data_IF_852018703699
#
_entry.id   IF_852018703699
#
_cell.length_a   1.000
_cell.length_b   1.000
_cell.length_c   1.000
_cell.angle_alpha   90.00
_cell.angle_beta   90.00
_cell.angle_gamma   90.00
#
_symmetry.space_group_name_H-M   'P 1'
#
loop_
_entity.id
_entity.type
_entity.pdbx_description
1 polymer ?
#
# COMPACT_ATOMS: atom_id res chain seq x y z
N UNK A 1 -22.00 0.23 -3.96
CA UNK A 1 -21.62 1.43 -4.05
C UNK A 1 -20.08 1.54 -3.87
N UNK A 2 -19.13 2.18 -4.69
CA UNK A 2 -17.95 2.28 -4.69
C UNK A 2 -17.82 3.26 -3.61
N UNK A 3 -16.38 3.08 -3.03
CA UNK A 3 -15.71 4.13 -2.24
C UNK A 3 -15.14 4.90 -3.16
N UNK A 4 -15.61 6.12 -2.83
CA UNK A 4 -14.86 7.78 -2.84
C UNK A 4 -13.35 7.76 -2.68
N UNK A 5 -12.91 8.43 -3.96
CA UNK A 5 -11.64 8.82 -3.90
C UNK A 5 -10.74 8.99 -3.03
N UNK A 6 -11.79 10.10 -2.14
CA UNK A 6 -11.14 10.64 -0.92
C UNK A 6 -11.38 9.51 0.33
N UNK A 7 -11.96 8.54 0.11
CA UNK A 7 -11.87 7.63 1.21
C UNK A 7 -10.77 6.72 1.43
N UNK A 8 -10.74 6.32 0.16
CA UNK A 8 -9.57 5.56 -0.62
C UNK A 8 -7.75 6.29 -0.06
N UNK A 9 -7.96 7.59 -0.39
CA UNK A 9 -7.04 8.30 -0.21
C UNK A 9 -6.87 8.40 1.81
N UNK A 10 -8.02 8.29 2.27
CA UNK A 10 -7.58 8.39 3.93
C UNK A 10 -7.37 6.63 4.34
N UNK A 11 -7.97 5.82 3.89
CA UNK A 11 -7.70 4.58 4.14
C UNK A 11 -6.06 3.77 3.87
N UNK A 12 -6.03 4.59 2.66
CA UNK A 12 -4.57 4.06 1.79
C UNK A 12 -3.36 5.01 3.21
N UNK A 13 -3.87 6.12 3.12
CA UNK A 13 -2.80 6.80 4.27
C UNK A 13 -2.68 5.82 5.35
N UNK A 14 -3.73 5.45 6.32
CA UNK A 14 -3.69 4.73 7.45
C UNK A 14 -2.65 3.26 7.60
N UNK A 15 -3.19 2.73 6.03
CA UNK A 15 -2.70 1.33 5.82
C UNK A 15 -1.18 1.88 5.76
N UNK A 16 -0.57 2.86 5.18
CA UNK A 16 1.21 3.08 5.18
C UNK A 16 1.96 3.44 6.39
N UNK A 17 0.38 4.26 6.66
CA UNK A 17 1.27 4.77 8.43
C UNK A 17 1.22 2.99 9.23
N UNK A 18 0.76 2.17 9.02
CA UNK A 18 0.71 0.86 9.93
C UNK A 18 2.19 0.15 9.32
N UNK A 19 2.06 -0.29 8.48
CA UNK A 19 3.35 -0.51 7.41
C UNK A 19 4.65 -0.16 8.27
N UNK A 20 4.73 1.31 8.51
CA UNK A 20 6.18 2.14 8.69
C UNK A 20 5.81 1.18 10.63
N UNK A 21 5.27 0.78 11.06
CA UNK A 21 5.41 0.78 12.22
C UNK A 21 5.98 -0.50 12.76
N UNK A 22 6.19 -1.40 11.53
CA UNK A 22 6.19 -2.83 11.63
C UNK A 22 6.96 -3.42 10.55
N UNK A 23 8.29 -4.14 10.46
CA UNK A 23 8.93 -4.84 9.67
C UNK A 23 8.57 -6.19 9.67
N UNK A 24 7.13 -6.83 10.19
CA UNK A 24 6.47 -8.15 10.00
C UNK A 24 6.21 -8.50 8.70
N UNK A 25 6.82 -9.41 8.40
CA UNK A 25 5.89 -9.96 6.43
C UNK A 25 4.40 -10.30 6.92
N UNK A 26 4.29 -11.12 8.19
CA UNK A 26 2.77 -11.08 8.07
C UNK A 26 1.86 -10.03 8.52
N UNK A 27 2.04 -8.68 8.79
CA UNK A 27 1.38 -7.58 9.31
C UNK A 27 1.45 -7.12 7.97
N UNK A 28 2.70 -6.90 7.18
CA UNK A 28 2.08 -6.30 6.04
C UNK A 28 1.79 -6.63 5.01
N UNK A 29 1.78 -8.18 5.07
CA UNK A 29 1.05 -9.13 4.27
C UNK A 29 -0.41 -8.72 4.24
N UNK A 30 -0.92 -8.64 5.34
CA UNK A 30 -2.59 -8.61 5.94
C UNK A 30 -3.26 -7.13 5.44
N UNK A 31 -2.25 -6.34 5.35
CA UNK A 31 -2.16 -5.11 5.05
C UNK A 31 -2.43 -5.10 3.63
N UNK A 32 -1.41 -5.58 2.89
CA UNK A 32 -1.41 -5.91 1.10
C UNK A 32 -3.18 -6.72 1.22
N UNK A 33 -3.76 -7.39 1.53
CA UNK A 33 -4.81 -8.36 1.49
C UNK A 33 -5.88 -7.56 1.65
N UNK A 34 -5.45 -6.23 2.77
CA UNK A 34 -6.90 -5.43 2.70
C UNK A 34 -7.09 -4.28 1.73
N UNK A 35 -5.78 -4.35 1.67
CA UNK A 35 -5.73 -3.34 0.06
C UNK A 35 -6.53 -3.72 -1.25
N UNK A 36 -6.24 -4.69 -1.53
CA UNK A 36 -6.79 -5.17 -2.21
C UNK A 36 -8.17 -5.88 -2.67
N UNK A 37 -8.93 -6.01 -1.19
CA UNK A 37 -10.05 -5.92 -1.06
C UNK A 37 -10.79 -4.27 -1.30
N UNK A 38 -9.92 -3.55 -0.39
CA UNK A 38 -10.54 -2.07 -1.29
C UNK A 38 -10.43 -1.90 -2.74
N UNK A 39 -9.74 -2.34 -3.42
CA UNK A 39 -9.63 -2.32 -4.49
C UNK A 39 -10.92 -2.85 -5.11
N UNK A 40 -11.21 -3.93 -5.06
CA UNK A 40 -12.59 -5.20 -5.22
C UNK A 40 -13.82 -3.79 -5.03
N UNK A 41 -13.80 -3.52 -3.76
CA UNK A 41 -15.07 -3.12 -3.35
C UNK A 41 -15.30 -1.35 -3.83
N UNK A 42 -14.34 -0.76 -4.10
CA UNK A 42 -14.27 0.49 -5.11
C UNK A 42 -14.81 0.77 -6.57
N UNK A 43 -14.11 -0.83 -7.00
CA UNK A 43 -14.52 -0.66 -8.93
C UNK A 43 -13.31 -0.24 -9.20
N UNK A 44 -12.90 -1.38 -10.68
CA UNK A 44 -11.81 -0.98 -11.48
C UNK A 44 -11.54 0.43 -12.21
N UNK A 45 -13.04 1.75 -12.36
CA UNK A 45 -12.58 2.71 -12.74
C UNK A 45 -11.97 3.45 -12.00
N UNK A 46 -11.53 3.67 -10.88
CA UNK A 46 -11.32 4.69 -9.98
C UNK A 46 -10.29 4.54 -8.80
N UNK A 47 -9.37 3.44 -8.89
CA UNK A 47 -8.60 2.44 -8.21
C UNK A 47 -7.22 3.03 -7.95
N UNK A 48 -7.11 4.23 -8.58
CA UNK A 48 -5.29 4.28 -8.89
C UNK A 48 -4.29 3.99 -7.23
N UNK A 49 -5.37 4.65 -6.36
CA UNK A 49 -4.45 4.55 -5.35
C UNK A 49 -4.38 3.60 -4.25
N UNK A 50 -5.60 2.63 -3.97
CA UNK A 50 -5.51 1.63 -3.66
C UNK A 50 -4.43 0.34 -4.26
N UNK A 51 -4.58 0.46 -5.75
CA UNK A 51 -4.00 -0.50 -6.34
C UNK A 51 -2.11 -0.10 -5.95
N UNK A 52 -2.00 1.32 -6.16
CA UNK A 52 -0.71 1.32 -5.99
C UNK A 52 0.36 1.02 -4.84
N UNK A 53 -0.88 1.11 -2.76
CA UNK A 53 -0.59 0.90 -1.93
C UNK A 53 -0.90 -0.68 -1.87
N UNK A 54 -1.15 -1.49 -2.89
CA UNK A 54 -1.43 -2.92 -3.07
C UNK A 54 0.08 -3.13 -3.46
N UNK A 55 0.25 -3.04 -4.51
CA UNK A 55 1.63 -3.15 -5.35
C UNK A 55 2.99 -2.99 -4.16
N UNK A 56 2.87 -1.60 -3.67
CA UNK A 56 3.87 -1.18 -2.72
C UNK A 56 4.24 -2.60 -1.48
N UNK A 57 3.24 -2.66 -0.83
CA UNK A 57 2.89 -3.64 0.02
C UNK A 57 3.31 -4.90 -0.23
N UNK A 58 3.10 -5.48 -1.34
CA UNK A 58 3.01 -7.06 -2.14
C UNK A 58 4.74 -6.98 -2.13
N UNK A 59 5.50 -6.10 -2.89
CA UNK A 59 7.13 -5.98 -3.15
C UNK A 59 7.95 -6.09 -1.78
N UNK A 60 6.86 -5.28 -0.67
CA UNK A 60 7.18 -5.44 0.78
C UNK A 60 8.08 -6.61 1.15
N UNK A 61 6.88 -7.14 0.71
CA UNK A 61 6.44 -8.66 1.46
C UNK A 61 7.52 -9.43 0.95
N UNK A 62 7.58 -9.64 -0.30
CA UNK A 62 8.62 -10.39 -0.65
C UNK A 62 9.58 -9.97 -0.68
N UNK A 63 10.21 -8.77 -0.83
CA UNK A 63 11.59 -8.44 -0.18
C UNK A 63 11.92 -8.73 0.92
N UNK A 64 11.13 -8.35 1.99
CA UNK A 64 11.01 -8.78 3.81
C UNK A 64 11.33 -10.49 4.04
N UNK A 65 10.70 -11.17 3.12
CA UNK A 65 10.55 -12.87 2.85
C UNK A 65 12.25 -13.55 2.46
N UNK A 66 12.54 -12.76 1.50
CA UNK A 66 13.74 -12.79 1.00
C UNK A 66 15.08 -12.40 1.49
N UNK A 67 15.00 -11.62 2.34
CA UNK A 67 16.01 -10.92 2.95
C UNK A 67 16.87 -9.68 2.21
N UNK A 68 15.98 -9.49 1.23
CA UNK A 68 16.70 -8.34 0.37
C UNK A 68 17.26 -7.24 1.08
N UNK A 69 18.62 -7.11 0.56
CA UNK A 69 19.31 -5.47 1.38
C UNK A 69 18.81 -4.21 0.55
N UNK A 70 18.82 -3.29 1.58
CA UNK A 70 17.92 -2.30 1.17
C UNK A 70 19.25 -1.55 0.11
N UNK A 71 18.19 -1.28 -1.22
CA UNK A 71 19.24 -0.67 -2.20
C UNK A 71 18.53 0.42 -2.21
N UNK A 72 17.88 1.08 -1.59
CA UNK A 72 16.74 1.92 -1.46
C UNK A 72 15.65 2.27 -2.24
N UNK A 73 15.10 1.19 -2.72
CA UNK A 73 13.82 0.83 -3.44
C UNK A 73 12.57 1.27 -2.17
N UNK A 74 12.82 0.54 -1.40
CA UNK A 74 12.11 1.37 -0.23
C UNK A 74 11.37 2.47 0.06
N UNK A 75 12.41 3.84 0.13
CA UNK A 75 12.58 4.85 0.27
C UNK A 75 12.34 5.78 -0.93
N UNK A 76 12.64 5.36 -2.36
CA UNK A 76 11.61 5.58 -3.49
C UNK A 76 10.24 5.91 -3.54
N UNK A 77 10.04 4.22 -3.61
CA UNK A 77 8.61 3.92 -3.85
C UNK A 77 7.52 4.04 -2.53
N UNK A 78 8.18 4.70 -1.07
CA UNK A 78 7.20 5.21 -0.41
C UNK A 78 7.13 7.03 -0.29
N UNK A 79 8.01 7.38 -0.54
CA UNK A 79 8.00 8.40 -1.47
C UNK A 79 7.36 8.88 -2.66
N UNK A 80 6.93 8.39 -3.56
CA UNK A 80 6.53 8.42 -4.29
C UNK A 80 4.93 8.21 -3.72
N UNK A 81 4.74 7.01 -3.41
CA UNK A 81 3.43 6.58 -2.94
C UNK A 81 2.60 7.85 -1.85
N UNK A 82 3.56 8.53 -0.79
CA UNK A 82 2.78 9.49 0.01
C UNK A 82 2.90 11.01 -1.09
N UNK A 83 3.70 11.07 -2.42
CA UNK A 83 3.24 12.24 -2.77
C UNK A 83 1.49 12.15 -3.86
N UNK A 84 1.66 10.70 -4.17
CA UNK A 84 -0.03 10.34 -4.65
C UNK A 84 -0.67 10.67 -3.72
N UNK A 85 -0.75 10.30 -2.23
CA UNK A 85 -1.37 10.30 -1.25
C UNK A 85 -1.96 11.97 -0.91
N UNK A 86 -1.17 12.72 -0.99
CA UNK A 86 -1.32 14.19 -1.05
C UNK A 86 -1.83 14.79 -2.40
N UNK A 87 -1.62 14.47 -3.36
CA UNK A 87 -2.28 15.08 -4.44
C UNK A 87 -3.33 14.68 -4.89
#
# INVERSE_FOLDING_TARGET
MSLSRKAQKELARHIVEIDKLSDNPEVTKELYLISIEMLRLAGFKDNGIAFDVSEYLHEKVDRLRNGAVSDGWEEHAHKSLMQQLRD
#
